data_IF_495039833808
#
_entry.id   IF_495039833808
#
_cell.length_a   1.000
_cell.length_b   1.000
_cell.length_c   1.000
_cell.angle_alpha   90.00
_cell.angle_beta   90.00
_cell.angle_gamma   90.00
#
_symmetry.space_group_name_H-M   'P 1'
#
loop_
_entity.id
_entity.type
_entity.pdbx_description
1 polymer ?
#
# COMPACT_ATOMS: atom_id res chain seq x y z
N UNK A 1 14.41 7.28 -19.37
CA UNK A 1 14.18 8.79 -19.89
C UNK A 1 13.41 9.44 -20.92
N UNK A 2 12.92 10.62 -21.09
CA UNK A 2 12.43 10.94 -22.18
C UNK A 2 12.99 12.55 -22.47
N UNK A 3 14.06 12.11 -23.65
CA UNK A 3 14.71 13.13 -24.46
C UNK A 3 14.46 14.18 -25.24
N UNK A 4 12.85 14.08 -25.85
CA UNK A 4 12.15 14.89 -26.12
C UNK A 4 12.02 14.51 -27.48
N UNK A 5 10.80 15.00 -27.97
CA UNK A 5 10.56 14.47 -29.85
C UNK A 5 10.22 13.16 -29.81
N UNK A 6 9.08 12.91 -28.94
CA UNK A 6 8.74 11.18 -28.64
C UNK A 6 9.57 10.10 -28.73
N UNK A 7 11.25 10.76 -28.51
CA UNK A 7 12.43 9.77 -27.77
C UNK A 7 12.34 9.70 -26.72
N UNK A 8 12.41 8.35 -26.47
CA UNK A 8 12.95 7.87 -25.00
C UNK A 8 14.07 7.14 -24.87
N UNK A 9 14.66 7.14 -23.65
CA UNK A 9 16.36 5.59 -23.86
C UNK A 9 16.27 5.66 -22.25
N UNK A 10 16.42 4.11 -22.80
CA UNK A 10 16.71 3.22 -21.71
C UNK A 10 17.71 3.27 -21.47
N UNK A 11 17.94 3.66 -20.32
CA UNK A 11 19.04 4.00 -19.56
C UNK A 11 20.14 2.89 -19.00
N UNK A 12 19.84 1.79 -19.05
CA UNK A 12 20.94 0.48 -19.23
C UNK A 12 21.54 -0.03 -20.03
N UNK A 13 21.05 0.23 -21.30
CA UNK A 13 21.17 0.10 -22.49
C UNK A 13 21.80 0.78 -23.04
N UNK A 14 21.31 2.20 -23.16
CA UNK A 14 21.51 3.59 -23.77
C UNK A 14 20.53 3.63 -25.14
N UNK A 15 19.66 2.54 -25.22
CA UNK A 15 19.34 2.30 -26.96
C UNK A 15 18.35 3.35 -26.64
N UNK A 16 18.22 4.29 -27.81
CA UNK A 16 16.97 5.08 -27.76
C UNK A 16 15.99 4.45 -28.79
N UNK A 17 14.84 4.50 -28.26
CA UNK A 17 13.56 4.25 -29.22
C UNK A 17 12.34 5.20 -29.28
N UNK A 18 12.01 5.78 -30.60
CA UNK A 18 11.15 6.63 -31.15
C UNK A 18 10.14 5.89 -31.14
N UNK A 19 8.80 6.91 -30.31
CA UNK A 19 7.52 6.53 -30.23
C UNK A 19 6.84 7.09 -30.49
N UNK A 20 5.49 6.97 -31.83
CA UNK A 20 4.95 7.62 -32.50
C UNK A 20 3.86 7.40 -31.61
N UNK A 21 3.11 8.46 -30.63
CA UNK A 21 1.96 8.44 -29.95
C UNK A 21 1.17 10.03 -30.30
N UNK A 22 -0.24 9.99 -30.46
CA UNK A 22 -0.97 10.53 -30.40
C UNK A 22 -0.84 11.68 -29.49
N UNK A 23 -0.65 11.56 -28.23
CA UNK A 23 -0.36 12.34 -27.01
C UNK A 23 0.58 12.10 -26.46
N UNK A 24 1.98 13.22 -25.41
CA UNK A 24 2.14 12.22 -24.95
C UNK A 24 2.17 13.31 -23.56
N UNK A 25 1.97 12.65 -22.49
CA UNK A 25 1.53 13.24 -20.98
C UNK A 25 2.49 13.31 -20.25
N UNK A 26 3.05 14.56 -19.74
CA UNK A 26 4.06 14.34 -18.48
C UNK A 26 3.56 14.21 -17.50
N UNK A 27 3.79 12.92 -16.51
CA UNK A 27 3.41 12.93 -15.00
C UNK A 27 4.66 13.27 -14.27
N UNK A 28 5.66 13.65 -14.28
CA UNK A 28 6.61 14.44 -13.71
C UNK A 28 6.00 15.62 -13.01
N UNK A 29 4.96 16.13 -12.98
CA UNK A 29 4.81 17.40 -12.42
C UNK A 29 4.86 17.31 -11.45
N UNK A 30 4.29 15.78 -10.37
CA UNK A 30 3.72 15.67 -9.12
C UNK A 30 5.13 15.27 -8.25
N UNK A 31 5.29 16.80 -7.39
CA UNK A 31 6.43 16.64 -6.97
C UNK A 31 5.65 16.31 -5.25
N UNK A 32 6.36 15.25 -5.13
CA UNK A 32 5.74 13.81 -3.91
C UNK A 32 6.58 13.42 -2.82
N UNK A 33 7.61 13.77 -1.66
CA UNK A 33 8.19 13.32 -0.63
C UNK A 33 7.61 11.72 -0.67
N UNK A 34 8.82 10.96 -0.93
CA UNK A 34 8.64 9.12 -0.87
C UNK A 34 9.66 9.13 -0.14
N UNK A 35 9.76 7.93 1.15
CA UNK A 35 11.09 7.36 1.97
C UNK A 35 11.76 7.45 1.09
N UNK A 36 12.10 6.79 -0.33
CA UNK A 36 13.64 6.95 -0.94
C UNK A 36 14.19 8.05 -0.96
N UNK A 37 13.66 9.17 -0.76
CA UNK A 37 14.38 10.89 -0.86
C UNK A 37 14.20 11.48 0.42
N UNK A 38 13.66 10.64 1.13
CA UNK A 38 13.67 11.68 2.34
C UNK A 38 14.73 10.75 3.79
N UNK A 39 15.45 11.61 4.56
CA UNK A 39 15.74 10.70 5.73
C UNK A 39 14.59 10.36 7.09
N UNK A 40 14.69 9.32 7.23
CA UNK A 40 13.67 9.43 9.11
C UNK A 40 13.50 9.92 9.74
N UNK A 41 12.55 10.56 9.95
CA UNK A 41 12.00 11.56 11.41
C UNK A 41 12.91 10.87 12.74
N UNK A 42 13.24 9.69 12.99
CA UNK A 42 13.65 8.59 13.85
C UNK A 42 14.62 8.46 13.71
N UNK A 43 15.64 8.43 14.98
CA UNK A 43 16.86 7.83 15.07
C UNK A 43 17.01 6.94 15.10
N UNK A 44 18.02 6.31 13.93
CA UNK A 44 18.17 4.39 13.90
C UNK A 44 19.40 4.39 14.27
N UNK A 45 19.72 2.82 15.09
CA UNK A 45 20.65 3.24 15.79
C UNK A 45 22.38 2.60 15.10
N UNK A 46 23.04 2.80 15.26
CA UNK A 46 24.64 2.35 14.78
C UNK A 46 24.24 0.70 14.79
N UNK A 47 24.78 0.60 13.21
CA UNK A 47 25.04 -1.03 12.96
C UNK A 47 23.56 -1.32 12.66
N UNK A 48 22.49 -0.72 12.49
CA UNK A 48 21.17 -1.33 12.02
C UNK A 48 20.88 -0.82 10.41
N UNK A 49 20.75 -1.61 9.75
CA UNK A 49 20.34 -1.50 8.16
C UNK A 49 18.72 -0.72 8.51
N UNK A 50 18.83 0.88 7.60
CA UNK A 50 17.52 1.20 7.54
C UNK A 50 17.51 1.66 6.11
N UNK A 51 16.19 0.97 5.28
CA UNK A 51 16.05 1.36 3.87
C UNK A 51 14.87 2.17 3.49
N UNK A 52 14.85 2.49 3.04
CA UNK A 52 13.51 2.53 2.17
C UNK A 52 12.69 1.20 1.04
N UNK A 53 11.15 1.03 1.09
CA UNK A 53 11.13 -0.46 0.55
C UNK A 53 11.58 -0.62 -1.03
N UNK A 54 11.92 0.45 -1.69
CA UNK A 54 12.39 -0.10 -2.85
C UNK A 54 13.86 -0.62 -2.93
N UNK A 55 14.73 -0.90 -1.68
CA UNK A 55 15.77 -0.90 -1.67
C UNK A 55 15.77 -2.91 -0.91
N UNK A 56 14.31 -3.09 -0.92
CA UNK A 56 13.93 -4.40 -0.25
C UNK A 56 14.94 -5.66 -1.39
N UNK A 57 15.00 -5.29 -2.63
CA UNK A 57 15.10 -6.37 -3.33
C UNK A 57 16.79 -6.91 -3.68
N UNK A 58 17.27 -5.55 -3.10
CA UNK A 58 18.81 -5.46 -3.36
C UNK A 58 18.95 -5.83 -1.97
N UNK A 59 18.63 -6.30 -0.80
CA UNK A 59 19.04 -7.10 0.22
C UNK A 59 20.03 -8.50 0.01
N UNK A 60 21.39 -8.12 0.29
CA UNK A 60 21.90 -9.50 -0.30
C UNK A 60 22.07 -10.57 0.93
N UNK A 61 22.23 -10.17 1.79
CA UNK A 61 22.17 -11.46 3.12
C UNK A 61 20.76 -11.21 4.01
N UNK A 62 20.27 -12.14 4.09
CA UNK A 62 18.74 -12.39 4.72
C UNK A 62 18.95 -11.90 5.84
N UNK A 63 18.55 -10.82 6.82
CA UNK A 63 18.37 -10.21 8.01
C UNK A 63 17.84 -11.41 8.56
N UNK A 64 17.87 -11.75 9.84
CA UNK A 64 17.19 -12.52 11.27
C UNK A 64 15.98 -11.78 11.33
N UNK A 65 15.46 -10.72 11.54
CA UNK A 65 14.72 -10.09 12.26
C UNK A 65 14.60 -8.37 11.46
N UNK A 66 13.07 -8.23 10.65
CA UNK A 66 12.44 -7.08 9.46
C UNK A 66 11.53 -6.70 10.87
N UNK A 67 12.17 -4.60 10.66
CA UNK A 67 10.92 -4.15 11.23
C UNK A 67 10.45 -2.88 10.16
N UNK A 68 9.37 -3.31 9.73
CA UNK A 68 8.56 -2.41 8.76
C UNK A 68 7.90 -1.35 9.69
N UNK A 69 8.25 0.11 9.29
CA UNK A 69 7.69 1.19 9.85
C UNK A 69 6.31 2.15 8.84
N UNK A 70 5.28 2.02 9.24
CA UNK A 70 3.85 2.54 8.88
C UNK A 70 3.04 1.61 8.64
N UNK A 71 1.59 2.20 8.54
CA UNK A 71 0.36 1.75 8.15
C UNK A 71 -0.16 1.67 6.98
N UNK A 72 0.69 2.42 6.01
CA UNK A 72 0.33 2.58 4.83
C UNK A 72 0.13 1.50 4.00
N UNK A 73 -0.19 1.83 2.21
CA UNK A 73 -0.25 1.26 1.10
C UNK A 73 1.41 0.46 1.16
N UNK A 74 2.35 1.27 1.48
CA UNK A 74 3.82 0.58 0.77
C UNK A 74 4.05 0.07 2.10
N UNK A 75 3.89 0.23 3.51
CA UNK A 75 4.35 -0.66 4.35
C UNK A 75 3.33 -2.04 4.01
N UNK A 76 2.55 -1.98 3.69
CA UNK A 76 1.80 -3.61 3.26
C UNK A 76 2.23 -4.12 2.24
N UNK A 77 2.77 -3.50 1.47
CA UNK A 77 3.16 -4.12 0.12
C UNK A 77 4.62 -4.74 0.33
N UNK A 78 5.11 -4.07 1.22
CA UNK A 78 6.84 -4.44 2.08
C UNK A 78 6.58 -5.67 2.62
N UNK A 79 5.13 -5.83 3.64
CA UNK A 79 5.45 -6.53 4.79
C UNK A 79 4.66 -7.71 3.59
N UNK A 80 3.96 -8.01 2.20
CA UNK A 80 3.65 -9.00 1.27
C UNK A 80 4.73 -9.15 0.56
N UNK A 81 5.71 -8.52 0.29
CA UNK A 81 6.63 -8.71 -0.51
C UNK A 81 7.71 -10.06 0.54
N UNK A 82 7.78 -9.35 1.81
CA UNK A 82 8.86 -9.86 2.41
C UNK A 82 8.23 -11.61 2.72
N UNK A 83 6.91 -11.79 3.14
CA UNK A 83 5.99 -12.41 2.98
C UNK A 83 6.13 -13.82 1.92
N UNK A 84 5.85 -12.99 0.75
CA UNK A 84 6.22 -13.31 -0.45
C UNK A 84 7.66 -13.80 -1.25
N UNK A 85 8.94 -13.45 -0.47
CA UNK A 85 9.91 -14.09 -0.52
C UNK A 85 10.09 -15.20 0.84
N UNK A 86 9.28 -15.19 1.43
CA UNK A 86 9.74 -16.47 2.38
C UNK A 86 10.35 -16.05 3.21
N UNK A 87 10.61 -14.82 3.94
CA UNK A 87 10.39 -14.63 5.49
C UNK A 87 9.59 -15.29 6.59
N UNK A 88 9.63 -15.50 7.74
CA UNK A 88 9.13 -15.88 8.04
C UNK A 88 8.06 -14.85 9.10
N UNK A 89 6.92 -14.97 9.23
CA UNK A 89 5.76 -14.07 9.91
C UNK A 89 6.37 -13.53 11.16
N UNK A 90 6.83 -14.46 11.93
CA UNK A 90 7.59 -14.63 13.34
C UNK A 90 8.83 -13.19 13.14
N UNK A 91 9.46 -13.10 12.58
CA UNK A 91 10.61 -12.50 11.91
C UNK A 91 10.32 -11.00 11.62
N UNK A 92 8.73 -10.72 11.57
CA UNK A 92 8.60 -9.83 11.08
C UNK A 92 7.92 -8.86 12.12
N UNK A 93 8.25 -7.67 12.52
CA UNK A 93 7.60 -6.81 13.59
C UNK A 93 6.96 -5.37 12.92
N UNK A 94 6.00 -5.61 12.96
CA UNK A 94 5.09 -4.53 11.92
C UNK A 94 4.24 -3.37 12.83
N UNK A 95 4.89 -2.19 12.81
CA UNK A 95 4.61 -0.87 13.37
C UNK A 95 3.94 -0.43 12.66
N UNK A 96 2.18 -0.01 13.35
CA UNK A 96 1.19 0.35 12.82
C UNK A 96 0.85 1.69 13.17
N UNK A 97 1.24 2.87 13.43
CA UNK A 97 0.70 4.12 14.09
C UNK A 97 -1.00 4.04 14.23
N UNK A 98 -1.30 3.73 13.48
CA UNK A 98 -2.80 3.54 13.05
C UNK A 98 -3.30 2.68 12.14
N UNK A 99 -4.33 1.97 12.41
CA UNK A 99 -5.27 1.21 11.78
C UNK A 99 -5.76 1.81 10.46
N UNK A 100 -5.87 1.69 9.27
CA UNK A 100 -7.10 2.17 8.21
C UNK A 100 -8.27 0.95 7.65
N UNK A 101 -8.98 1.59 7.30
CA UNK A 101 -9.84 0.83 6.73
C UNK A 101 -9.51 0.39 4.98
N UNK A 102 -9.47 -0.38 4.29
CA UNK A 102 -8.76 -0.60 2.85
C UNK A 102 -10.53 -1.40 2.11
N UNK A 103 -9.87 -0.78 0.84
CA UNK A 103 -10.94 -1.29 -0.91
C UNK A 103 -10.61 -2.40 -0.90
N UNK A 104 -11.49 -3.44 -1.37
CA UNK A 104 -11.11 -4.68 -2.22
C UNK A 104 -10.89 -4.16 -3.14
N UNK A 105 -9.79 -4.66 -3.38
CA UNK A 105 -9.08 -5.10 -5.33
C UNK A 105 -10.73 -5.58 -6.03
N UNK A 106 -10.91 -6.20 -5.65
CA UNK A 106 -11.79 -7.19 -6.54
C UNK A 106 -13.41 -6.04 -7.02
N UNK A 107 -13.52 -5.06 -5.86
CA UNK A 107 -14.72 -4.30 -6.31
C UNK A 107 -13.83 -3.53 -7.26
N UNK A 108 -12.87 -2.97 -7.81
CA UNK A 108 -12.84 -1.75 -8.20
C UNK A 108 -11.62 -1.99 -9.37
N UNK A 109 -11.49 -3.12 -9.99
CA UNK A 109 -10.61 -3.92 -10.59
C UNK A 109 -11.40 -3.24 -12.69
N UNK A 110 -10.46 -2.71 -13.28
CA UNK A 110 -11.03 -1.81 -14.41
C UNK A 110 -11.49 -3.61 -15.68
N UNK A 111 -11.99 -3.07 -15.85
CA UNK A 111 -11.70 -4.08 -17.62
C UNK A 111 -13.89 -4.15 -18.03
N UNK A 112 -14.06 -4.33 -19.15
CA UNK A 112 -15.59 -4.70 -19.03
C UNK A 112 -16.51 -5.82 -18.41
N UNK A 113 -15.43 -6.75 -18.47
CA UNK A 113 -15.62 -7.95 -17.91
C UNK A 113 -15.85 -7.84 -15.95
N UNK A 114 -15.64 -6.55 -15.31
CA UNK A 114 -16.02 -6.11 -13.96
C UNK A 114 -16.73 -5.07 -14.03
N UNK A 115 -16.71 -4.64 -15.21
CA UNK A 115 -18.07 -2.75 -14.89
C UNK A 115 -19.03 -3.48 -14.48
N UNK A 116 -19.90 -4.12 -14.72
CA UNK A 116 -20.91 -4.65 -13.78
C UNK A 116 -21.08 -4.79 -12.26
N UNK A 117 -20.01 -5.50 -11.80
CA UNK A 117 -19.96 -6.05 -10.49
C UNK A 117 -19.36 -4.28 -9.71
N UNK A 118 -18.57 -3.71 -10.46
CA UNK A 118 -17.50 -2.06 -9.88
C UNK A 118 -19.36 -1.49 -10.09
N UNK A 119 -20.26 -1.28 -10.73
CA UNK A 119 -21.33 -0.72 -10.33
C UNK A 119 -22.24 -1.14 -9.01
N UNK A 120 -22.67 -2.35 -9.26
CA UNK A 120 -23.76 -2.64 -7.89
C UNK A 120 -22.70 -2.47 -6.78
N UNK A 121 -21.07 -2.53 -6.82
CA UNK A 121 -20.78 -2.43 -5.81
C UNK A 121 -21.15 -0.61 -5.35
N UNK A 122 -20.69 0.12 -6.09
CA UNK A 122 -20.70 1.41 -6.15
C UNK A 122 -22.26 2.05 -5.51
N UNK A 123 -23.37 1.11 -6.35
CA UNK A 123 -24.46 1.23 -5.84
C UNK A 123 -24.47 0.71 -4.32
N UNK A 124 -24.23 0.20 -3.80
CA UNK A 124 -24.40 -0.51 -2.49
C UNK A 124 -23.82 0.64 -1.33
N UNK A 125 -22.61 0.78 -1.94
CA UNK A 125 -21.85 2.01 -1.30
C UNK A 125 -22.88 2.96 -0.96
N UNK A 126 -23.28 3.87 -2.07
CA UNK A 126 -23.93 4.93 -2.03
C UNK A 126 -25.27 4.84 -1.32
N UNK A 127 -25.51 3.89 -1.52
CA UNK A 127 -26.87 3.09 -0.60
C UNK A 127 -26.65 3.47 0.84
N UNK A 128 -25.87 2.82 1.41
CA UNK A 128 -24.88 2.60 2.71
C UNK A 128 -24.85 4.26 2.82
N UNK A 129 -24.28 5.09 2.33
CA UNK A 129 -23.50 6.19 2.93
C UNK A 129 -25.21 7.25 3.07
N UNK A 130 -26.25 6.80 2.30
CA UNK A 130 -27.63 7.59 1.93
C UNK A 130 -28.23 7.34 3.04
N UNK A 131 -28.00 5.81 3.93
CA UNK A 131 -29.14 5.42 4.81
C UNK A 131 -27.83 5.68 6.05
N UNK A 132 -27.20 5.79 6.27
CA UNK A 132 -26.26 6.14 7.61
C UNK A 132 -26.55 7.45 8.44
N UNK A 133 -26.84 7.66 9.46
CA UNK A 133 -26.99 8.32 10.54
C UNK A 133 -25.63 9.02 11.18
N UNK A 134 -24.81 8.45 10.72
CA UNK A 134 -23.46 8.89 11.22
C UNK A 134 -22.42 8.50 10.53
N UNK A 135 -21.29 8.86 10.71
CA UNK A 135 -20.05 8.55 10.15
C UNK A 135 -19.78 7.23 10.60
N UNK A 136 -19.38 6.66 12.07
CA UNK A 136 -19.30 5.51 12.42
C UNK A 136 -19.89 4.20 11.78
N UNK A 137 -21.29 4.75 12.07
CA UNK A 137 -22.49 3.25 11.55
C UNK A 137 -22.61 3.59 9.87
N UNK A 138 -21.73 4.61 8.96
CA UNK A 138 -21.53 4.37 7.28
C UNK A 138 -20.36 3.27 7.11
N UNK A 139 -19.06 3.71 8.47
CA UNK A 139 -17.94 2.87 8.30
C UNK A 139 -18.31 1.48 9.05
N UNK A 140 -19.27 1.08 9.73
CA UNK A 140 -19.38 -0.16 10.21
C UNK A 140 -20.04 -0.96 9.25
N UNK A 141 -21.13 -0.14 8.70
CA UNK A 141 -22.06 -1.12 7.61
C UNK A 141 -20.81 -1.12 6.14
N UNK A 142 -20.47 -0.72 5.87
CA UNK A 142 -19.25 -0.88 4.93
C UNK A 142 -18.49 -2.03 5.09
N UNK A 143 -17.73 -2.34 6.14
CA UNK A 143 -17.43 -3.28 6.54
C UNK A 143 -18.43 -4.45 6.79
N UNK A 144 -19.40 -4.47 7.36
CA UNK A 144 -20.07 -5.32 7.44
C UNK A 144 -21.04 -5.86 6.12
N UNK A 145 -20.80 -4.98 5.33
CA UNK A 145 -21.27 -5.57 3.69
C UNK A 145 -20.22 -5.88 2.77
N UNK A 146 -18.50 -5.67 3.40
CA UNK A 146 -17.61 -6.23 2.63
C UNK A 146 -17.05 -5.15 2.20
N UNK A 147 -17.96 -3.98 1.70
CA UNK A 147 -17.09 -3.00 0.70
C UNK A 147 -15.75 -1.84 1.35
N UNK A 148 -15.57 -2.34 2.55
CA UNK A 148 -14.39 -2.09 3.06
C UNK A 148 -13.87 -3.36 4.55
N UNK A 149 -12.75 -3.67 3.92
CA UNK A 149 -11.82 -4.29 5.11
C UNK A 149 -10.91 -4.05 5.56
N UNK A 150 -10.40 -4.37 6.76
CA UNK A 150 -9.95 -4.27 8.16
C UNK A 150 -8.76 -5.32 8.45
N UNK A 151 -7.71 -4.68 9.09
CA UNK A 151 -6.59 -5.73 9.18
C UNK A 151 -6.63 -6.43 10.36
N UNK A 152 -6.92 -5.91 11.35
CA UNK A 152 -7.60 -6.85 12.58
C UNK A 152 -9.26 -6.35 13.15
N UNK A 153 -10.38 -7.44 13.15
CA UNK A 153 -11.44 -7.07 13.50
C UNK A 153 -12.13 -6.31 14.75
N UNK A 154 -10.73 -7.00 15.65
CA UNK A 154 -10.55 -6.44 16.85
C UNK A 154 -10.61 -4.87 17.41
N UNK A 155 -9.38 -4.59 16.36
CA UNK A 155 -9.45 -3.19 16.01
C UNK A 155 -10.03 -2.01 15.22
N UNK A 156 -10.41 -1.54 15.61
CA UNK A 156 -11.47 -0.26 14.65
C UNK A 156 -10.43 1.04 14.17
N UNK A 157 -10.16 0.93 12.86
CA UNK A 157 -9.37 1.73 12.04
C UNK A 157 -9.89 3.26 12.35
N UNK A 158 -8.79 4.33 12.25
CA UNK A 158 -9.26 5.54 12.93
C UNK A 158 -8.80 6.42 11.28
N UNK A 159 -8.36 5.38 10.08
CA UNK A 159 -7.88 6.37 9.57
C UNK A 159 -8.61 5.45 7.85
N UNK A 160 -8.92 6.63 7.01
CA UNK A 160 -9.45 5.80 5.81
C UNK A 160 -8.64 7.11 4.15
N UNK A 161 -7.89 6.06 3.60
CA UNK A 161 -7.04 6.65 1.94
C UNK A 161 -6.73 5.67 1.08
N UNK A 162 -8.17 5.48 0.94
CA UNK A 162 -8.20 4.21 -0.08
C UNK A 162 -7.20 3.52 -0.60
N UNK A 163 -6.78 3.02 0.60
CA UNK A 163 -5.54 1.57 0.50
C UNK A 163 -6.51 0.67 0.14
N UNK A 164 -5.54 -0.08 -0.88
CA UNK A 164 -6.54 -1.38 -1.78
C UNK A 164 -5.36 -2.29 -1.15
N UNK A 165 -6.09 -3.56 -1.12
CA UNK A 165 -5.47 -5.13 -0.87
C UNK A 165 -7.05 -5.84 -1.41
N UNK A 166 -6.30 -7.28 -1.44
CA UNK A 166 -7.42 -8.45 -2.03
C UNK A 166 -7.34 -8.72 -0.74
N UNK A 167 -8.43 -10.08 -0.25
CA UNK A 167 -9.07 -10.85 0.42
C UNK A 167 -7.53 -11.54 0.88
N UNK A 168 -6.78 -11.88 -0.13
CA UNK A 168 -5.74 -12.97 -0.62
C UNK A 168 -4.71 -12.65 0.60
N UNK A 169 -4.30 -11.07 0.01
CA UNK A 169 -3.08 -10.00 0.78
C UNK A 169 -3.75 -10.22 1.74
N UNK A 170 -4.66 -9.23 2.48
CA UNK A 170 -5.45 -9.08 3.89
C UNK A 170 -4.86 -10.88 4.79
N UNK A 171 -5.38 -12.18 4.26
CA UNK A 171 -4.92 -13.39 4.84
C UNK A 171 -3.54 -13.49 5.32
N UNK A 172 -2.90 -12.99 3.94
CA UNK A 172 -1.12 -13.47 4.39
C UNK A 172 -0.74 -12.10 5.41
N UNK A 173 -1.28 -10.51 5.27
CA UNK A 173 -0.66 -10.29 6.21
C UNK A 173 -0.85 -10.46 7.30
N UNK A 174 -2.28 -11.12 8.06
CA UNK A 174 -2.91 -11.70 8.99
C UNK A 174 -1.54 -12.63 9.94
N UNK A 175 -0.81 -13.39 9.01
CA UNK A 175 0.26 -14.31 9.70
C UNK A 175 1.06 -13.52 10.19
N UNK A 176 0.92 -11.90 10.46
CA UNK A 176 2.17 -11.31 10.93
C UNK A 176 1.31 -11.24 12.46
N UNK A 177 2.10 -11.56 13.41
CA UNK A 177 1.32 -11.06 15.11
C UNK A 177 2.17 -10.34 15.61
N UNK A 178 3.25 -9.92 15.11
CA UNK A 178 3.79 -9.47 16.03
C UNK A 178 3.26 -7.52 15.37
N UNK A 179 2.64 -7.05 15.62
CA UNK A 179 1.99 -5.97 15.20
C UNK A 179 2.29 -5.08 16.51
N UNK A 180 2.68 -3.77 16.09
CA UNK A 180 2.80 -2.71 17.32
C UNK A 180 2.28 -1.43 17.58
N UNK A 181 1.30 -1.34 17.89
CA UNK A 181 0.45 0.07 17.86
C UNK A 181 0.13 0.62 18.68
N UNK A 182 1.78 1.58 18.80
CA UNK A 182 1.75 2.70 19.87
C UNK A 182 1.93 3.75 19.41
N UNK A 183 1.49 3.99 18.22
CA UNK A 183 1.33 4.92 17.69
C UNK A 183 2.94 5.72 16.55
N UNK A 184 3.23 6.90 16.39
CA UNK A 184 4.61 7.18 15.48
C UNK A 184 5.97 6.82 16.43
N UNK A 185 6.68 6.39 15.71
CA UNK A 185 8.03 5.94 15.96
C UNK A 185 8.22 7.66 16.52
N UNK A 186 9.07 7.81 17.93
CA UNK A 186 9.84 8.70 18.35
C UNK A 186 11.32 8.65 18.40
N UNK A 187 11.91 9.28 18.77
CA UNK A 187 13.48 9.39 19.09
C UNK A 187 14.08 9.00 20.73
#
# INVERSE_FOLDING_TARGET
>A
EYIGNGTVKNLVSGVETHLEAKKTVDATYMNVTVPSVTTPSYKVSEGTTCIPPNGLPEIGETPGDYVVVGGGKTAIDSCLWLLGNGVNPDAIRWIVPRDQWMLDRASIQPGEEFAVQALLRQVETMEIVAASVSVDQMFDELVHRGALLQFDPSVRPTMYRCCTVTVAELNELRRIHNVVRMGRVQN
#
